data_IF_845676471603
#
_entry.id   IF_845676471603
#
_cell.length_a   1.000
_cell.length_b   1.000
_cell.length_c   1.000
_cell.angle_alpha   90.00
_cell.angle_beta   90.00
_cell.angle_gamma   90.00
#
_symmetry.space_group_name_H-M   'P 1'
#
loop_
_entity.id
_entity.type
_entity.pdbx_description
1 polymer ?
#
# COMPACT_ATOMS: atom_id res chain seq x y z
N UNK A 1 14.14 17.37 -12.02
CA UNK A 1 15.34 17.78 -11.07
C UNK A 1 15.76 16.36 -10.08
N UNK A 2 14.99 15.51 -9.42
CA UNK A 2 14.78 14.75 -8.99
C UNK A 2 15.32 13.09 -9.62
N UNK A 3 14.59 13.28 -10.51
CA UNK A 3 14.58 12.09 -11.89
C UNK A 3 16.43 11.92 -12.25
N UNK A 4 17.10 13.19 -12.44
CA UNK A 4 18.61 13.44 -12.91
C UNK A 4 19.54 13.11 -11.97
N UNK A 5 19.04 13.71 -11.17
CA UNK A 5 20.05 13.28 -9.41
C UNK A 5 20.16 11.92 -9.30
N UNK A 6 18.56 11.34 -9.34
CA UNK A 6 18.83 9.88 -9.13
C UNK A 6 19.68 8.59 -10.10
N UNK A 7 19.28 9.51 -11.25
CA UNK A 7 20.18 8.51 -12.49
C UNK A 7 21.62 8.88 -12.37
N UNK A 8 21.97 10.01 -12.20
CA UNK A 8 22.85 10.58 -11.50
C UNK A 8 23.98 9.37 -10.45
N UNK A 9 23.22 9.13 -9.52
CA UNK A 9 23.53 8.05 -7.98
C UNK A 9 23.58 6.95 -8.31
N UNK A 10 22.59 6.55 -9.33
CA UNK A 10 22.75 5.10 -10.13
C UNK A 10 23.87 4.99 -10.82
N UNK A 11 24.75 5.98 -11.21
CA UNK A 11 25.66 5.73 -11.99
C UNK A 11 26.78 5.98 -11.41
N UNK A 12 26.81 6.66 -10.41
CA UNK A 12 27.66 6.57 -9.12
C UNK A 12 28.14 5.37 -8.57
N UNK A 13 27.14 4.92 -8.11
CA UNK A 13 27.05 3.77 -6.87
C UNK A 13 27.18 2.04 -7.92
N UNK A 14 27.27 2.58 -9.47
CA UNK A 14 27.03 1.23 -10.29
C UNK A 14 26.23 0.12 -9.44
N UNK A 15 24.96 0.37 -9.38
CA UNK A 15 23.77 -0.41 -9.29
C UNK A 15 22.54 -0.77 -10.36
N UNK A 16 22.19 -1.48 -10.48
CA UNK A 16 21.10 -1.87 -11.58
C UNK A 16 19.51 -1.18 -11.07
N UNK A 17 19.33 -0.13 -12.51
CA UNK A 17 17.82 -0.21 -12.45
C UNK A 17 16.91 -1.08 -11.39
N UNK A 18 17.25 -2.26 -11.16
CA UNK A 18 16.46 -3.28 -10.62
C UNK A 18 16.87 -2.60 -9.33
N UNK A 19 18.02 -2.70 -8.80
CA UNK A 19 18.09 -3.08 -7.48
C UNK A 19 18.23 -1.33 -6.93
N UNK A 20 17.78 -0.12 -8.01
CA UNK A 20 17.27 1.06 -7.35
C UNK A 20 15.96 1.27 -6.88
N UNK A 21 15.51 0.57 -7.79
CA UNK A 21 14.30 0.20 -7.57
C UNK A 21 13.66 -0.31 -6.37
N UNK A 22 14.32 -1.39 -6.00
CA UNK A 22 14.29 -2.38 -5.05
C UNK A 22 14.75 -1.87 -3.61
N UNK A 23 15.08 -0.71 -3.53
CA UNK A 23 15.88 0.00 -2.81
C UNK A 23 14.90 1.42 -2.09
N UNK A 24 14.91 2.00 -3.68
CA UNK A 24 14.01 3.12 -3.24
C UNK A 24 13.15 3.89 -3.39
N UNK A 25 11.83 2.69 -3.83
CA UNK A 25 10.62 2.62 -3.56
C UNK A 25 10.59 1.85 -2.68
N UNK A 26 10.86 1.14 -1.80
CA UNK A 26 10.43 0.40 -0.01
C UNK A 26 11.11 2.00 0.76
N UNK A 27 12.31 2.83 0.24
CA UNK A 27 12.66 3.73 1.39
C UNK A 27 11.60 4.88 0.94
N UNK A 28 11.47 5.45 -0.29
CA UNK A 28 9.99 6.56 -0.26
C UNK A 28 9.20 6.00 0.62
N UNK A 29 8.11 4.64 0.14
CA UNK A 29 7.37 4.72 0.93
C UNK A 29 7.66 4.39 2.12
N UNK A 30 8.61 4.10 2.79
CA UNK A 30 8.50 3.88 4.38
C UNK A 30 8.81 5.39 4.89
N UNK A 31 8.72 6.66 3.96
CA UNK A 31 9.06 7.88 3.92
C UNK A 31 7.29 8.28 4.28
N UNK A 32 6.91 7.69 3.47
CA UNK A 32 5.03 8.23 3.44
C UNK A 32 4.39 7.19 4.96
N UNK A 33 4.76 7.54 5.93
CA UNK A 33 3.87 6.70 7.21
C UNK A 33 2.96 6.06 6.88
N UNK A 34 3.21 4.87 6.60
CA UNK A 34 2.14 4.09 6.20
C UNK A 34 0.83 4.52 7.07
N UNK A 35 0.85 3.99 8.12
CA UNK A 35 0.13 4.12 9.27
C UNK A 35 -0.76 6.02 8.89
N UNK A 36 0.10 6.71 8.87
CA UNK A 36 -0.26 7.96 8.08
C UNK A 36 -1.22 7.89 7.05
N UNK A 37 -0.60 6.95 5.83
CA UNK A 37 -1.54 7.29 5.16
C UNK A 37 -2.75 6.26 4.81
N UNK A 38 -3.07 5.31 5.68
CA UNK A 38 -3.78 4.66 6.42
C UNK A 38 -4.73 5.10 7.41
N UNK A 39 -4.43 6.08 8.18
CA UNK A 39 -5.00 6.99 9.23
C UNK A 39 -5.26 8.38 9.14
N UNK A 40 -4.52 9.17 8.03
CA UNK A 40 -4.40 10.28 8.25
C UNK A 40 -6.34 11.38 7.81
N UNK A 41 -6.67 11.08 9.12
CA UNK A 41 -7.83 12.47 9.28
C UNK A 41 -7.75 13.73 9.45
N UNK A 42 -5.96 13.64 9.15
CA UNK A 42 -5.49 15.28 9.08
C UNK A 42 -5.60 15.70 7.84
N UNK A 43 -5.13 14.54 6.75
CA UNK A 43 -5.48 15.05 5.09
C UNK A 43 -5.97 14.34 3.74
N UNK A 44 -7.44 14.94 3.43
CA UNK A 44 -8.23 14.52 3.22
C UNK A 44 -8.17 13.92 1.82
N UNK A 45 -6.54 13.84 1.15
CA UNK A 45 -6.52 14.09 -0.31
C UNK A 45 -6.48 12.77 -0.84
N UNK A 46 -6.23 12.00 -0.44
CA UNK A 46 -6.77 10.44 -1.54
C UNK A 46 -8.72 10.27 -1.72
N UNK A 47 -9.27 11.00 -0.23
CA UNK A 47 -10.56 10.59 -0.89
C UNK A 47 -11.38 11.54 -1.36
N UNK A 48 -10.81 12.95 -1.23
CA UNK A 48 -11.24 14.16 -2.35
C UNK A 48 -11.13 14.44 -3.45
N UNK A 49 -9.82 13.81 -3.52
CA UNK A 49 -9.77 13.76 -5.38
C UNK A 49 -9.91 12.34 -6.03
N UNK A 50 -10.49 12.56 -7.07
CA UNK A 50 -11.18 11.32 -7.74
C UNK A 50 -10.00 10.25 -8.09
N UNK A 51 -9.48 10.93 -9.26
CA UNK A 51 -8.03 10.34 -9.56
C UNK A 51 -7.10 9.66 -8.41
N UNK A 52 -7.21 10.51 -6.84
CA UNK A 52 -6.24 8.96 -5.96
C UNK A 52 -6.79 8.14 -5.50
N UNK A 53 -7.90 8.24 -5.13
CA UNK A 53 -8.74 6.93 -4.84
C UNK A 53 -8.71 5.83 -5.71
N UNK A 54 -8.97 6.01 -6.81
CA UNK A 54 -8.72 4.91 -7.82
C UNK A 54 -7.37 4.19 -8.00
N UNK A 55 -6.12 4.94 -7.72
CA UNK A 55 -5.15 4.40 -7.35
C UNK A 55 -4.72 3.71 -5.96
N UNK A 56 -5.73 3.79 -5.12
CA UNK A 56 -5.43 3.22 -3.65
C UNK A 56 -5.44 1.44 -3.50
N UNK A 57 -6.10 1.26 -3.88
CA UNK A 57 -6.30 -0.43 -4.28
C UNK A 57 -5.38 -0.96 -5.61
N UNK A 58 -5.33 -0.70 -6.17
CA UNK A 58 -3.66 -0.87 -7.34
C UNK A 58 -2.35 -0.73 -6.39
N UNK A 59 -2.02 0.18 -5.34
CA UNK A 59 -1.36 0.68 -4.62
C UNK A 59 -0.90 -0.26 -2.97
N UNK A 60 -2.07 -0.47 -2.51
CA UNK A 60 -2.10 -1.61 -1.49
C UNK A 60 -1.64 -3.12 -1.98
N UNK A 61 -2.74 -3.18 -2.92
CA UNK A 61 -1.39 -4.22 -3.63
C UNK A 61 -0.13 -4.83 -4.02
N UNK A 62 -0.44 -3.75 -4.57
CA UNK A 62 1.17 -3.34 -4.99
C UNK A 62 2.18 -3.80 -4.02
N UNK A 63 2.20 -2.76 -2.48
CA UNK A 63 2.50 -2.46 -1.69
C UNK A 63 2.76 -4.41 -0.51
N UNK A 64 1.58 -4.91 -1.03
CA UNK A 64 1.42 -6.19 -0.31
C UNK A 64 2.79 -7.36 -0.80
N UNK A 65 2.80 -7.21 -2.84
CA UNK A 65 3.79 -7.78 -3.69
C UNK A 65 4.93 -7.49 -3.29
N UNK A 66 5.12 -7.00 -2.75
CA UNK A 66 6.77 -5.95 -2.56
C UNK A 66 7.10 -6.46 -1.61
N UNK A 67 6.25 -7.12 -0.14
CA UNK A 67 7.01 -7.20 0.98
C UNK A 67 7.16 -6.51 1.87
N UNK A 68 6.45 -4.70 1.10
CA UNK A 68 6.22 -3.56 2.38
C UNK A 68 5.14 -3.62 3.05
N UNK A 69 4.03 -4.40 3.19
CA UNK A 69 2.88 -4.32 3.51
C UNK A 69 2.51 -5.81 3.80
N UNK A 70 2.38 -5.95 5.32
CA UNK A 70 1.79 -7.68 5.28
C UNK A 70 0.53 -7.89 5.80
N UNK A 71 -0.09 -9.32 5.30
CA UNK A 71 -1.30 -9.25 5.72
C UNK A 71 -1.90 -8.77 6.70
N UNK A 72 -1.43 -9.01 8.08
CA UNK A 72 -2.27 -8.71 9.48
C UNK A 72 -2.59 -6.40 9.56
N UNK A 73 -1.69 -6.10 8.69
CA UNK A 73 -1.64 -4.29 8.48
C UNK A 73 -2.15 -4.41 7.99
N UNK A 74 -2.82 -5.11 6.81
CA UNK A 74 -3.76 -4.75 5.83
C UNK A 74 -5.34 -4.96 6.18
N UNK A 75 -5.78 -5.72 7.38
CA UNK A 75 -6.54 -6.69 7.70
C UNK A 75 -6.89 -5.55 8.44
N UNK A 76 -6.25 -4.81 9.73
CA UNK A 76 -5.79 -4.60 10.61
C UNK A 76 -6.98 -2.94 10.28
N UNK A 77 -6.08 -2.48 9.78
CA UNK A 77 -6.41 -1.25 8.48
C UNK A 77 -8.40 -1.28 8.41
N UNK A 78 -8.78 -3.05 7.24
CA UNK A 78 -10.15 -2.93 6.74
C UNK A 78 -10.90 -2.83 8.63
N UNK A 79 -10.72 -3.15 8.89
CA UNK A 79 -11.43 -3.68 10.35
C UNK A 79 -11.20 -2.16 11.26
N UNK A 80 -10.29 -1.35 11.41
CA UNK A 80 -10.64 0.04 11.90
C UNK A 80 -12.07 0.65 11.37
N UNK A 81 -12.42 1.57 12.78
CA UNK A 81 -13.07 1.77 12.44
C UNK A 81 -12.96 3.64 12.29
N UNK A 82 -11.93 3.44 11.42
CA UNK A 82 -11.63 5.30 11.03
C UNK A 82 -12.74 5.97 9.81
N UNK A 83 -13.52 5.11 9.93
CA UNK A 83 -14.68 5.98 8.71
C UNK A 83 -15.59 6.73 9.51
N UNK A 84 -15.43 7.16 10.81
CA UNK A 84 -16.10 8.30 11.67
C UNK A 84 -16.94 8.99 10.63
N UNK A 85 -17.98 7.99 10.41
CA UNK A 85 -19.11 8.52 9.21
C UNK A 85 -18.65 9.59 7.87
N UNK A 86 -17.83 9.14 7.49
CA UNK A 86 -17.19 9.67 6.04
C UNK A 86 -17.56 8.41 5.14
N UNK A 87 -18.18 9.46 4.04
CA UNK A 87 -18.91 8.64 2.86
C UNK A 87 -17.35 8.31 1.91
N UNK A 88 -16.44 8.94 1.94
CA UNK A 88 -15.26 8.47 0.92
C UNK A 88 -14.25 7.66 1.79
N UNK A 89 -14.30 7.42 2.62
CA UNK A 89 -13.17 6.41 3.50
C UNK A 89 -14.03 5.10 3.06
N UNK A 90 -15.78 5.02 3.12
CA UNK A 90 -16.10 3.83 2.73
C UNK A 90 -16.17 3.80 1.56
N UNK A 91 -15.76 4.05 0.71
CA UNK A 91 -15.92 4.28 -0.79
C UNK A 91 -14.56 3.51 -1.07
N UNK A 92 -12.95 3.62 -0.42
CA UNK A 92 -12.12 3.56 -0.24
C UNK A 92 -12.07 1.96 -0.04
N UNK A 93 -12.75 1.63 1.27
CA UNK A 93 -12.63 0.32 1.36
C UNK A 93 -13.61 -0.60 0.77
N UNK A 94 -14.78 -0.14 0.09
CA UNK A 94 -15.46 -0.97 -1.33
C UNK A 94 -14.80 -1.27 -1.92
N UNK A 95 -13.53 -0.60 -2.38
CA UNK A 95 -12.73 -0.75 -3.53
C UNK A 95 -11.79 -2.44 -3.47
N UNK A 96 -11.52 -1.64 -2.17
CA UNK A 96 -10.04 -2.54 -1.69
C UNK A 96 -10.46 -4.13 -1.26
N UNK A 97 -12.11 -3.98 -1.10
CA UNK A 97 -12.74 -5.08 -0.60
C UNK A 97 -12.66 -6.21 -1.37
N UNK A 98 -12.65 -6.46 -2.31
CA UNK A 98 -12.04 -7.82 -3.38
C UNK A 98 -10.58 -8.70 -2.97
N UNK A 99 -9.51 -7.55 -2.71
CA UNK A 99 -8.06 -7.61 -2.25
C UNK A 99 -8.35 -8.64 -0.76
N UNK A 100 -9.16 -7.76 0.09
CA UNK A 100 -9.15 -8.32 1.35
C UNK A 100 -9.44 -9.50 1.40
N UNK A 101 -10.74 -9.45 0.69
CA UNK A 101 -11.21 -11.11 0.91
C UNK A 101 -10.52 -12.37 0.07
N UNK A 102 -9.75 -12.01 -0.96
CA UNK A 102 -8.61 -12.76 -1.56
C UNK A 102 -6.96 -12.97 -0.79
N UNK A 103 -6.90 -12.22 0.50
CA UNK A 103 -6.06 -11.99 1.51
C UNK A 103 -6.73 -13.25 2.75
N UNK A 104 -8.27 -13.13 3.12
CA UNK A 104 -8.85 -13.88 3.63
C UNK A 104 -8.54 -15.18 3.38
N UNK A 105 -9.13 -15.36 2.43
CA UNK A 105 -9.55 -17.06 1.83
C UNK A 105 -7.88 -17.33 1.81
N UNK A 106 -6.70 -16.81 1.40
CA UNK A 106 -5.63 -17.64 1.59
C UNK A 106 -4.51 -18.39 2.23
N UNK A 107 -5.60 -18.14 3.75
CA UNK A 107 -5.05 -18.33 4.84
C UNK A 107 -5.80 -20.37 5.23
N UNK A 108 -7.17 -20.07 4.30
CA UNK A 108 -7.54 -21.01 4.85
C UNK A 108 -7.22 -22.28 3.90
N UNK A 109 -6.42 -21.89 2.61
CA UNK A 109 -6.29 -23.19 2.18
C UNK A 109 -4.88 -23.80 2.94
N UNK A 110 -3.85 -23.50 3.56
CA UNK A 110 -2.64 -23.89 3.76
C UNK A 110 -2.48 -24.79 5.82
N UNK A 111 -4.39 -24.32 5.73
CA UNK A 111 -4.45 -25.13 7.37
C UNK A 111 -5.08 -26.40 7.39
N UNK A 112 -5.42 -26.81 5.91
CA UNK A 112 -6.60 -28.25 6.03
C UNK A 112 -6.08 -29.21 5.28
N UNK A 113 -4.50 -29.77 5.50
CA UNK A 113 -4.43 -30.35 4.83
C UNK A 113 -3.36 -31.64 6.32
N UNK A 114 -3.97 -31.90 7.38
CA UNK A 114 -3.86 -32.49 8.41
C UNK A 114 -4.34 -33.33 8.84
N UNK A 115 -4.92 -34.67 8.38
CA UNK A 115 -5.47 -36.19 7.98
C UNK A 115 -4.64 -37.23 7.72
#
# INVERSE_FOLDING_TARGET
>A
IASLELNTLRMASNTTIHDLRVSVIPTILGQVNIANFLTSTEDDHCAKTPNHSKLFAPAIKKLYFLDVLDEEAILEWNSSDLTDGDPSKSNIKKRVAPFIKWLEEAEVEDSDDDD
#
